data_IF_856493213748
#
_entry.id   IF_856493213748
#
_cell.length_a   1.000
_cell.length_b   1.000
_cell.length_c   1.000
_cell.angle_alpha   90.00
_cell.angle_beta   90.00
_cell.angle_gamma   90.00
#
_symmetry.space_group_name_H-M   'P 1'
#
loop_
_entity.id
_entity.type
_entity.pdbx_description
1 polymer ?
#
# COMPACT_ATOMS: atom_id res chain seq x y z
N UNK A 1 -10.01 21.96 1.94
CA UNK A 1 -10.73 20.45 1.80
C UNK A 1 -9.95 19.78 1.52
N UNK A 2 -9.58 18.31 2.50
CA UNK A 2 -8.93 17.59 1.60
C UNK A 2 -10.01 16.00 0.79
N UNK A 3 -10.00 16.11 -0.62
CA UNK A 3 -10.88 15.04 -0.79
C UNK A 3 -10.34 14.12 -1.09
N UNK A 4 -10.67 12.41 -0.47
CA UNK A 4 -10.31 11.03 -1.15
C UNK A 4 -10.85 11.09 -2.95
N UNK A 5 -10.09 10.71 -3.35
CA UNK A 5 -9.71 10.35 -5.04
C UNK A 5 -10.94 8.97 -4.75
N UNK A 6 -10.61 8.08 -3.92
CA UNK A 6 -11.45 6.95 -3.97
C UNK A 6 -12.21 6.92 -3.62
N UNK A 7 -12.65 7.97 -2.24
CA UNK A 7 -14.05 8.24 -2.23
C UNK A 7 -14.73 8.79 -2.87
N UNK A 8 -14.23 9.32 -3.58
CA UNK A 8 -14.91 10.41 -4.62
C UNK A 8 -15.56 9.57 -5.87
N UNK A 9 -14.66 8.48 -6.30
CA UNK A 9 -14.83 7.54 -7.23
C UNK A 9 -16.19 6.72 -6.81
N UNK A 10 -16.23 6.31 -5.12
CA UNK A 10 -17.57 5.67 -4.72
C UNK A 10 -18.89 6.11 -4.68
N UNK A 11 -18.79 7.75 -5.10
CA UNK A 11 -20.18 9.03 -5.05
C UNK A 11 -20.20 9.13 -6.69
N UNK A 12 -18.91 9.09 -7.56
CA UNK A 12 -19.04 9.04 -8.89
C UNK A 12 -18.29 7.82 -9.85
N UNK A 13 -19.06 6.72 -9.76
CA UNK A 13 -18.23 5.96 -10.40
C UNK A 13 -17.79 6.00 -11.72
N UNK A 14 -18.34 6.99 -12.58
CA UNK A 14 -17.73 7.56 -13.65
C UNK A 14 -15.84 7.94 -13.45
N UNK A 15 -16.21 8.31 -12.59
CA UNK A 15 -14.46 8.43 -12.56
C UNK A 15 -13.29 6.97 -12.44
N UNK A 16 -13.82 5.79 -12.20
CA UNK A 16 -13.17 4.75 -12.46
C UNK A 16 -12.61 4.77 -13.62
N UNK A 17 -10.84 4.74 -13.36
CA UNK A 17 -9.94 4.55 -14.49
C UNK A 17 -9.31 6.14 -15.27
N UNK A 18 -10.00 6.95 -14.35
CA UNK A 18 -9.34 8.87 -14.48
C UNK A 18 -8.35 9.04 -13.82
N UNK A 19 -7.23 9.75 -14.55
CA UNK A 19 -6.28 10.15 -13.76
C UNK A 19 -6.68 11.55 -12.65
N UNK A 20 -6.06 11.35 -11.24
CA UNK A 20 -6.66 12.12 -10.71
C UNK A 20 -6.03 13.87 -10.62
N UNK A 21 -5.16 14.36 -11.34
CA UNK A 21 -4.71 14.94 -11.75
C UNK A 21 -5.58 15.87 -13.35
N UNK A 22 -5.80 15.15 -13.56
CA UNK A 22 -6.98 15.50 -14.83
C UNK A 22 -8.64 15.91 -14.25
N UNK A 23 -8.69 15.34 -13.04
CA UNK A 23 -9.83 15.29 -12.30
C UNK A 23 -9.91 16.50 -11.34
N UNK A 24 -8.59 17.54 -10.91
CA UNK A 24 -8.10 18.57 -10.21
C UNK A 24 -8.29 19.87 -10.72
N UNK A 25 -7.71 19.58 -12.39
CA UNK A 25 -7.47 20.36 -13.38
C UNK A 25 -9.27 21.11 -13.58
N UNK A 26 -10.17 19.54 -13.97
CA UNK A 26 -11.45 20.04 -13.66
C UNK A 26 -11.99 20.59 -13.05
N UNK A 27 -11.86 20.17 -11.63
CA UNK A 27 -12.22 21.09 -10.17
C UNK A 27 -12.37 22.11 -10.75
N UNK A 28 -10.66 22.61 -10.60
CA UNK A 28 -10.26 23.66 -10.67
C UNK A 28 -11.40 24.72 -11.88
N UNK A 29 -11.38 24.20 -12.72
CA UNK A 29 -11.69 24.75 -14.04
C UNK A 29 -13.45 25.29 -13.84
N UNK A 30 -13.92 24.48 -13.18
CA UNK A 30 -15.36 24.85 -12.71
C UNK A 30 -15.95 25.47 -11.41
N UNK A 31 -14.40 26.07 -10.72
CA UNK A 31 -14.56 26.81 -9.78
C UNK A 31 -14.56 26.18 -8.44
N UNK A 32 -13.81 25.13 -8.13
CA UNK A 32 -13.29 24.26 -7.03
C UNK A 32 -11.99 24.63 -7.13
N UNK A 33 -11.21 25.36 -6.73
CA UNK A 33 -9.62 25.81 -7.17
C UNK A 33 -9.24 24.72 -6.00
N UNK A 34 -8.18 23.90 -7.05
CA UNK A 34 -7.58 22.78 -6.48
C UNK A 34 -6.17 23.96 -5.83
N UNK A 35 -5.47 23.63 -4.63
CA UNK A 35 -4.61 23.80 -4.12
C UNK A 35 -3.58 22.99 -4.09
N UNK A 36 -3.33 21.75 -4.37
CA UNK A 36 -2.63 20.48 -4.04
C UNK A 36 -3.11 19.02 -4.54
N UNK A 37 -2.36 18.10 -5.04
CA UNK A 37 -2.30 16.87 -5.26
C UNK A 37 -1.31 16.12 -4.32
N UNK A 38 -1.71 15.26 -3.35
CA UNK A 38 -0.74 14.48 -2.93
C UNK A 38 -1.43 12.80 -2.91
N UNK A 39 -0.27 11.91 -2.86
CA UNK A 39 -0.59 10.93 -3.15
C UNK A 39 -0.25 10.08 -1.83
N UNK A 40 -1.10 9.34 -1.04
CA UNK A 40 -1.08 8.94 -0.18
C UNK A 40 -0.98 7.40 0.15
N UNK A 41 -0.24 7.10 1.05
CA UNK A 41 -0.27 5.37 0.96
C UNK A 41 -0.49 5.02 2.68
N UNK A 42 -0.61 3.46 2.90
CA UNK A 42 -0.49 3.10 4.08
C UNK A 42 0.68 2.97 4.40
N UNK A 43 1.55 2.08 4.15
CA UNK A 43 3.03 2.43 3.81
C UNK A 43 4.03 3.06 2.80
N UNK A 44 4.96 3.87 3.70
CA UNK A 44 5.73 4.57 2.56
C UNK A 44 6.37 3.79 1.47
N UNK A 45 6.05 4.29 0.34
CA UNK A 45 6.68 3.65 -1.03
C UNK A 45 5.60 2.24 -1.10
N UNK A 46 4.37 2.13 -0.58
CA UNK A 46 3.89 0.97 -1.06
C UNK A 46 4.12 -0.54 -1.51
N UNK A 47 5.09 -0.43 -0.18
CA UNK A 47 5.64 -2.52 -0.68
C UNK A 47 6.06 -2.38 -2.11
N UNK A 48 6.43 -1.58 -2.95
CA UNK A 48 6.86 -1.76 -4.15
C UNK A 48 8.01 -2.51 -4.68
N UNK A 49 8.10 -3.63 -4.96
CA UNK A 49 8.80 -4.82 -4.66
C UNK A 49 9.58 -5.31 -4.04
N UNK A 50 8.34 -5.61 -2.89
CA UNK A 50 8.30 -6.41 -1.67
C UNK A 50 7.39 -7.21 -1.97
N UNK A 51 7.49 -8.83 -1.88
CA UNK A 51 6.97 -10.56 -2.33
C UNK A 51 6.73 -11.28 -1.42
N UNK A 52 6.17 -11.93 -1.04
CA UNK A 52 5.92 -13.33 0.06
C UNK A 52 6.64 -14.68 -0.58
N UNK A 53 8.20 -14.51 0.15
CA UNK A 53 9.25 -15.96 -0.35
C UNK A 53 8.61 -16.79 0.57
N UNK A 54 9.33 -18.22 0.20
CA UNK A 54 9.08 -19.48 1.25
C UNK A 54 10.99 -19.51 0.93
N UNK A 55 11.65 -20.18 1.61
CA UNK A 55 12.89 -20.16 2.22
C UNK A 55 12.59 -21.89 2.05
N UNK A 56 13.38 -22.02 1.18
CA UNK A 56 13.70 -23.57 0.68
C UNK A 56 14.86 -24.46 1.71
N UNK A 57 16.09 -23.92 1.18
CA UNK A 57 17.11 -23.87 2.11
C UNK A 57 17.36 -23.02 2.93
N UNK A 58 18.46 -23.33 4.37
CA UNK A 58 19.06 -22.61 5.28
C UNK A 58 20.43 -23.08 6.08
N UNK A 59 20.79 -22.93 5.46
CA UNK A 59 22.57 -22.97 5.89
C UNK A 59 23.45 -22.00 6.61
N UNK A 60 24.24 -22.58 7.22
CA UNK A 60 25.13 -21.49 7.96
C UNK A 60 26.26 -21.34 7.04
N UNK A 61 26.62 -19.90 7.08
CA UNK A 61 27.30 -19.19 5.70
C UNK A 61 29.28 -19.65 6.15
N UNK A 62 29.58 -19.91 4.76
CA UNK A 62 31.03 -20.76 5.16
C UNK A 62 32.37 -19.93 5.88
N UNK A 63 31.51 -18.29 5.75
CA UNK A 63 33.04 -17.06 6.16
C UNK A 63 32.28 -16.68 7.32
N UNK A 64 31.21 -17.12 8.25
CA UNK A 64 30.62 -16.66 9.19
C UNK A 64 29.92 -17.22 9.70
N UNK A 65 30.04 -16.68 10.88
CA UNK A 65 29.71 -17.39 12.41
C UNK A 65 27.89 -16.80 12.93
N UNK A 66 27.47 -16.16 12.03
CA UNK A 66 25.96 -15.35 12.71
C UNK A 66 25.58 -15.10 11.50
N UNK A 67 25.72 -15.45 9.85
CA UNK A 67 25.62 -15.49 8.58
C UNK A 67 24.64 -16.93 8.04
N UNK A 68 23.78 -16.73 7.46
CA UNK A 68 22.96 -17.77 6.98
C UNK A 68 22.69 -17.72 5.42
N UNK A 69 23.15 -18.67 4.45
CA UNK A 69 22.54 -18.65 3.23
C UNK A 69 21.50 -19.24 2.93
N UNK A 70 20.58 -18.58 2.11
CA UNK A 70 19.26 -19.10 2.06
C UNK A 70 18.88 -19.15 0.65
N UNK A 71 18.36 -19.82 0.25
CA UNK A 71 17.77 -20.45 -1.15
C UNK A 71 16.13 -19.79 -1.12
N UNK A 72 15.19 -18.90 -1.79
CA UNK A 72 14.54 -18.25 -1.12
C UNK A 72 13.51 -18.56 -2.96
N UNK A 73 12.27 -19.36 -2.31
CA UNK A 73 11.46 -19.34 -3.57
C UNK A 73 10.77 -18.34 -3.75
N UNK A 74 10.74 -17.30 -4.75
CA UNK A 74 9.96 -16.31 -5.26
C UNK A 74 9.27 -16.31 -6.24
N UNK A 75 8.50 -17.61 -6.79
CA UNK A 75 7.12 -17.75 -7.17
C UNK A 75 7.81 -17.54 -8.92
N UNK A 76 9.36 -17.24 -9.28
CA UNK A 76 9.72 -17.25 -10.21
C UNK A 76 10.27 -18.66 -10.60
N UNK A 77 10.98 -18.64 -11.97
CA UNK A 77 11.06 -20.02 -12.41
C UNK A 77 12.53 -20.72 -11.48
N UNK A 78 13.22 -20.18 -10.93
CA UNK A 78 14.57 -20.15 -10.03
C UNK A 78 14.25 -19.62 -8.89
N UNK A 79 14.79 -20.43 -7.73
CA UNK A 79 15.00 -19.69 -6.92
C UNK A 79 16.25 -18.87 -6.53
N UNK A 80 15.81 -17.69 -5.92
CA UNK A 80 17.16 -17.02 -5.24
C UNK A 80 18.03 -17.08 -4.48
N UNK A 81 19.31 -16.97 -4.06
CA UNK A 81 20.24 -16.91 -3.29
C UNK A 81 20.08 -15.27 -2.52
N UNK A 82 19.88 -15.61 -0.59
CA UNK A 82 19.72 -14.57 -0.16
C UNK A 82 20.60 -14.62 1.21
N UNK A 83 21.71 -14.06 1.71
CA UNK A 83 22.24 -13.86 2.69
C UNK A 83 21.42 -13.52 3.82
N UNK A 84 21.38 -14.03 5.10
CA UNK A 84 20.56 -13.37 6.05
C UNK A 84 21.46 -13.31 7.44
N UNK A 85 21.33 -12.24 8.19
CA UNK A 85 22.24 -12.37 9.39
C UNK A 85 20.79 -12.06 10.49
N UNK A 86 19.77 -12.23 10.68
CA UNK A 86 18.60 -12.76 11.46
C UNK A 86 18.78 -14.01 12.19
N UNK A 87 18.67 -14.40 13.67
CA UNK A 87 18.89 -14.88 14.45
C UNK A 87 18.11 -16.24 14.36
N UNK A 88 16.34 -15.72 13.82
CA UNK A 88 15.20 -16.69 13.20
C UNK A 88 15.00 -17.14 11.92
N UNK A 89 15.83 -16.80 11.41
CA UNK A 89 15.57 -17.57 9.65
C UNK A 89 15.69 -19.18 9.95
N UNK A 90 15.26 -19.80 9.21
CA UNK A 90 14.94 -21.45 9.05
C UNK A 90 14.29 -21.74 7.48
N UNK A 91 14.76 -23.22 7.22
CA UNK A 91 14.51 -23.30 6.04
C UNK A 91 12.82 -23.78 6.45
N UNK A 92 11.99 -23.66 5.49
CA UNK A 92 10.18 -23.86 5.08
C UNK A 92 9.00 -23.01 5.73
N UNK A 93 10.10 -21.34 6.06
CA UNK A 93 9.45 -20.38 6.79
C UNK A 93 9.02 -19.69 5.17
N UNK A 94 7.53 -18.69 5.79
CA UNK A 94 7.08 -18.14 4.59
C UNK A 94 7.30 -16.97 5.28
N UNK A 95 8.27 -16.31 4.90
CA UNK A 95 9.04 -14.95 4.55
C UNK A 95 8.69 -13.22 3.38
N UNK A 96 9.27 -12.42 4.39
CA UNK A 96 8.29 -11.21 3.50
C UNK A 96 10.23 -10.74 2.89
N UNK A 97 10.37 -10.61 1.64
CA UNK A 97 11.39 -10.53 0.51
C UNK A 97 11.72 -8.98 -0.23
N UNK A 98 12.37 -8.19 -0.25
CA UNK A 98 12.34 -7.36 -1.03
C UNK A 98 13.60 -7.87 -1.86
N UNK A 99 13.16 -7.54 -3.45
CA UNK A 99 13.48 -8.17 -4.08
C UNK A 99 15.07 -6.63 -4.66
N UNK A 100 15.82 -7.41 -5.91
CA UNK A 100 16.88 -6.29 -6.15
C UNK A 100 15.99 -5.09 -7.07
N UNK A 101 16.39 -4.19 -6.28
CA UNK A 101 15.40 -2.69 -7.46
C UNK A 101 14.42 -1.86 -6.41
N UNK A 102 14.53 -3.19 -5.44
CA UNK A 102 13.34 -2.32 -4.62
C UNK A 102 13.80 -0.78 -3.40
N UNK A 103 13.28 0.05 -3.62
CA UNK A 103 13.31 0.93 -2.27
C UNK A 103 12.73 0.95 -1.49
N UNK A 104 13.56 0.88 0.12
CA UNK A 104 12.66 0.68 1.31
C UNK A 104 13.15 1.74 1.86
N UNK A 105 11.68 2.35 3.18
CA UNK A 105 12.07 3.20 3.83
C UNK A 105 12.17 2.52 5.40
N UNK A 106 13.51 3.75 5.89
CA UNK A 106 13.71 3.39 7.22
C UNK A 106 12.46 4.16 8.36
N UNK A 107 12.95 3.87 9.39
CA UNK A 107 11.67 4.78 11.00
C UNK A 107 12.13 6.06 10.76
N UNK A 108 13.51 6.56 10.41
CA UNK A 108 14.08 8.21 10.44
C UNK A 108 13.24 8.81 8.96
N UNK A 109 12.88 7.75 7.94
CA UNK A 109 12.29 8.78 6.76
C UNK A 109 13.68 8.01 5.77
N UNK A 110 15.13 7.59 6.17
CA UNK A 110 15.75 7.95 4.73
C UNK A 110 15.42 6.28 4.32
N UNK A 111 16.01 6.65 2.85
CA UNK A 111 15.30 5.88 2.11
C UNK A 111 16.50 4.85 1.64
N UNK A 112 16.24 3.34 1.35
CA UNK A 112 17.42 2.46 1.30
C UNK A 112 17.09 1.30 -0.38
N UNK A 113 17.99 1.64 -1.13
CA UNK A 113 17.93 0.71 -1.98
C UNK A 113 18.44 -0.31 -2.13
N UNK A 114 17.60 -1.59 -2.06
CA UNK A 114 18.08 -3.25 -2.43
C UNK A 114 19.30 -3.24 -3.13
N UNK A 115 19.93 -3.40 -3.83
CA UNK A 115 21.41 -4.38 -4.43
C UNK A 115 21.60 -4.98 -4.52
N UNK A 116 22.27 -6.09 -5.64
CA UNK A 116 22.52 -7.22 -5.92
C UNK A 116 23.86 -7.09 -4.75
N UNK A 117 24.44 -7.78 -4.02
CA UNK A 117 25.54 -7.30 -3.47
C UNK A 117 26.07 -8.91 -3.00
N UNK A 118 27.56 -8.66 -2.63
CA UNK A 118 28.48 -9.84 -1.89
C UNK A 118 28.51 -9.58 -0.54
N UNK A 119 27.83 -10.82 0.44
CA UNK A 119 28.45 -10.63 1.41
C UNK A 119 29.21 -11.61 2.00
N UNK A 120 30.44 -11.50 2.41
CA UNK A 120 31.71 -12.40 2.72
C UNK A 120 31.69 -13.57 1.83
N UNK A 121 32.09 -13.17 0.69
CA UNK A 121 31.83 -14.00 -0.62
C UNK A 121 30.76 -14.68 -1.19
N UNK A 122 29.54 -14.64 -0.60
CA UNK A 122 28.29 -15.68 -1.10
C UNK A 122 27.62 -14.38 -1.69
N UNK A 123 26.91 -14.19 -2.69
CA UNK A 123 26.09 -13.24 -3.82
C UNK A 123 24.58 -13.44 -2.71
N UNK A 124 24.14 -12.39 -2.71
CA UNK A 124 23.00 -12.29 -1.70
C UNK A 124 21.75 -11.44 -2.95
N UNK A 125 21.01 -11.71 -3.66
CA UNK A 125 19.73 -11.09 -4.45
C UNK A 125 18.91 -10.66 -3.97
N UNK A 126 18.73 -10.15 -2.78
CA UNK A 126 17.50 -9.41 -2.30
C UNK A 126 17.91 -9.50 -0.72
N UNK A 127 16.70 -8.79 -0.29
CA UNK A 127 16.94 -9.30 1.78
C UNK A 127 15.51 -9.64 2.02
N UNK A 128 15.60 -10.46 3.26
CA UNK A 128 14.80 -11.28 3.70
C UNK A 128 14.53 -9.76 4.80
N UNK A 129 13.11 -9.32 5.44
CA UNK A 129 12.59 -8.28 5.84
C UNK A 129 12.26 -8.42 7.61
N UNK A 130 12.33 -7.61 8.12
CA UNK A 130 11.98 -7.45 9.22
C UNK A 130 10.69 -6.78 9.24
N UNK A 131 9.63 -6.58 10.27
CA UNK A 131 8.58 -5.62 10.53
C UNK A 131 8.86 -4.21 10.18
N UNK A 132 9.99 -4.09 11.04
CA UNK A 132 10.43 -2.24 10.71
C UNK A 132 11.09 -2.30 9.61
N UNK A 133 11.80 -3.20 9.00
CA UNK A 133 12.26 -2.81 7.69
C UNK A 133 11.48 -2.21 6.59
N UNK A 134 10.05 -3.09 6.43
CA UNK A 134 9.24 -2.53 5.15
C UNK A 134 7.96 -1.75 6.32
N UNK A 135 8.57 -1.02 7.54
CA UNK A 135 7.54 0.12 7.97
C UNK A 135 6.21 -0.38 8.40
N UNK A 136 5.58 -1.87 8.42
CA UNK A 136 4.96 -2.46 9.24
C UNK A 136 4.68 -2.81 10.56
N UNK A 137 5.91 -2.07 11.32
CA UNK A 137 5.78 -2.45 12.68
C UNK A 137 6.83 -2.21 13.50
N UNK A 138 7.31 -3.04 14.86
CA UNK A 138 8.21 -2.01 15.64
C UNK A 138 9.72 -3.28 16.13
N UNK A 139 9.50 -4.30 15.69
CA UNK A 139 9.96 -5.85 15.55
C UNK A 139 11.16 -5.57 14.57
N UNK A 140 12.19 -5.88 15.31
CA UNK A 140 13.65 -5.82 14.64
C UNK A 140 14.55 -6.82 14.85
N UNK A 141 13.81 -7.58 16.03
CA UNK A 141 14.66 -8.99 16.62
C UNK A 141 14.99 -9.98 15.68
N UNK A 142 14.64 -10.04 14.68
CA UNK A 142 14.54 -11.09 13.37
C UNK A 142 13.99 -10.23 12.17
N UNK A 143 13.90 -11.55 10.98
CA UNK A 143 12.79 -11.05 10.05
C UNK A 143 11.56 -11.92 10.49
N UNK A 144 10.79 -11.32 9.86
CA UNK A 144 9.14 -11.11 9.68
C UNK A 144 9.07 -12.59 9.51
N UNK A 145 8.88 -13.38 10.19
CA UNK A 145 7.88 -14.95 9.73
C UNK A 145 6.42 -14.88 9.57
N UNK A 146 5.68 -15.21 8.50
CA UNK A 146 4.53 -15.34 8.92
C UNK A 146 3.55 -16.64 9.26
N UNK A 147 2.73 -17.01 9.41
CA UNK A 147 2.20 -17.86 10.07
C UNK A 147 1.52 -18.94 8.78
N UNK A 148 1.20 -17.62 7.50
CA UNK A 148 0.35 -18.10 6.66
C UNK A 148 1.43 -18.96 5.77
N UNK A 149 0.86 -20.38 5.99
CA UNK A 149 1.65 -21.29 4.63
C UNK A 149 1.19 -21.63 3.85
N UNK A 150 -0.39 -21.30 3.22
CA UNK A 150 -1.21 -21.24 2.37
C UNK A 150 -0.92 -20.35 0.73
N UNK A 151 -0.07 -18.91 1.33
CA UNK A 151 0.28 -17.51 0.69
C UNK A 151 1.03 -18.11 -0.19
N UNK A 152 0.83 -17.71 -1.60
CA UNK A 152 2.08 -18.48 -2.98
C UNK A 152 3.32 -17.16 -2.64
N UNK A 153 4.27 -18.02 -2.92
CA UNK A 153 5.68 -17.21 -3.22
C UNK A 153 5.52 -16.38 -4.89
N UNK A 154 6.27 -15.21 -4.60
CA UNK A 154 5.96 -14.09 -5.38
C UNK A 154 4.75 -13.27 -5.50
N UNK A 155 3.45 -13.51 -4.53
CA UNK A 155 2.49 -12.74 -3.85
C UNK A 155 3.07 -11.35 -3.73
N UNK A 156 2.86 -10.25 -4.40
CA UNK A 156 3.46 -8.97 -3.74
C UNK A 156 2.72 -8.55 -2.31
N UNK A 157 3.52 -8.24 -1.58
CA UNK A 157 3.04 -7.75 -0.39
C UNK A 157 2.25 -6.85 -0.03
N UNK A 158 2.13 -6.01 -0.67
CA UNK A 158 1.18 -5.13 -1.07
C UNK A 158 -0.23 -5.53 -1.08
N UNK A 159 -0.15 -6.73 -1.74
CA UNK A 159 -1.91 -7.38 -1.93
C UNK A 159 -2.23 -7.92 -0.63
N UNK A 160 -0.87 -8.81 -0.22
CA UNK A 160 -1.15 -9.69 1.12
C UNK A 160 -1.43 -8.83 2.52
N UNK A 161 -1.33 -7.75 2.30
CA UNK A 161 -1.93 -6.89 3.60
C UNK A 161 -2.60 -5.79 3.04
N UNK A 162 -3.07 -5.90 2.11
CA UNK A 162 -4.56 -5.07 1.79
C UNK A 162 -4.22 -3.53 1.77
N UNK A 163 -3.07 -3.27 1.47
CA UNK A 163 -2.40 -2.29 1.66
C UNK A 163 -2.84 -0.96 0.73
N UNK A 164 -3.50 0.08 1.54
CA UNK A 164 -4.39 1.14 0.96
C UNK A 164 -4.00 1.99 0.25
N UNK A 165 -3.74 2.64 -1.22
CA UNK A 165 -3.08 4.31 -1.70
C UNK A 165 -4.59 4.22 -1.77
N UNK A 166 -4.34 6.30 -1.96
CA UNK A 166 -4.87 7.39 -2.01
C UNK A 166 -4.65 8.39 -2.91
N UNK A 167 -5.58 9.07 -3.61
CA UNK A 167 -5.13 10.33 -4.23
C UNK A 167 -5.42 11.15 -3.13
N UNK A 168 -5.13 12.44 -2.30
CA UNK A 168 -6.00 13.34 -1.67
C UNK A 168 -5.52 14.80 -2.57
N UNK A 169 -6.42 15.48 -3.06
CA UNK A 169 -6.91 16.73 -3.74
C UNK A 169 -7.78 17.55 -2.72
N UNK A 170 -6.66 18.41 -2.40
CA UNK A 170 -6.97 19.39 -1.20
C UNK A 170 -7.77 20.86 -2.10
N UNK A 171 -9.19 21.38 -1.89
CA UNK A 171 -9.71 22.13 -2.61
C UNK A 171 -10.09 23.22 -1.47
N UNK A 172 -9.59 24.34 -1.89
CA UNK A 172 -10.24 25.82 -1.43
C UNK A 172 -11.53 26.05 -1.93
N UNK A 173 -12.02 25.86 -0.48
CA UNK A 173 -13.66 26.29 -0.77
C UNK A 173 -13.99 27.36 -0.18
N UNK A 174 -14.85 28.08 -1.26
CA UNK A 174 -14.84 29.62 -0.73
C UNK A 174 -16.29 29.65 -0.23
N UNK A 175 -16.46 30.64 1.12
CA UNK A 175 -17.84 30.73 1.76
C UNK A 175 -19.13 30.34 0.88
N UNK A 176 -19.45 30.50 0.17
CA UNK A 176 -20.24 30.91 -1.16
C UNK A 176 -20.92 29.48 -1.55
N UNK A 177 -19.59 28.57 -1.09
CA UNK A 177 -19.75 27.05 -1.97
C UNK A 177 -20.18 26.10 -0.58
N UNK A 178 -21.20 26.25 0.34
CA UNK A 178 -21.45 25.34 1.06
C UNK A 178 -22.12 23.76 0.81
N UNK A 179 -22.48 23.88 -0.68
CA UNK A 179 -22.55 22.91 -1.46
C UNK A 179 -21.94 21.76 -1.90
N UNK A 180 -20.79 22.62 -1.74
CA UNK A 180 -19.31 21.65 -2.31
C UNK A 180 -18.56 20.95 -1.18
N UNK A 181 -19.06 21.40 0.66
CA UNK A 181 -18.39 20.89 1.60
C UNK A 181 -18.08 19.58 1.68
N UNK A 182 -18.13 18.45 0.90
CA UNK A 182 -18.20 17.10 1.03
C UNK A 182 -17.94 16.28 -0.30
N UNK A 183 -17.64 15.39 0.00
CA UNK A 183 -16.95 14.57 -0.98
C UNK A 183 -18.33 14.41 -2.08
N UNK A 184 -19.57 14.02 -1.71
CA UNK A 184 -20.99 14.02 -2.45
C UNK A 184 -20.76 15.14 -3.49
N UNK A 185 -20.82 16.38 -2.35
CA UNK A 185 -21.25 18.16 -3.02
C UNK A 185 -20.06 18.22 -4.47
N UNK A 186 -19.11 17.87 -4.10
CA UNK A 186 -17.89 17.81 -4.87
C UNK A 186 -18.18 16.57 -6.27
N UNK A 187 -18.51 15.66 -5.34
CA UNK A 187 -18.93 14.60 -7.10
C UNK A 187 -19.99 15.04 -7.99
N UNK A 188 -21.23 16.01 -7.01
CA UNK A 188 -22.10 16.56 -7.97
C UNK A 188 -22.15 17.64 -8.88
N UNK A 189 -20.79 18.39 -9.13
CA UNK A 189 -20.19 19.32 -10.07
C UNK A 189 -19.28 18.30 -10.63
N UNK A 190 -18.77 17.74 -10.49
CA UNK A 190 -18.35 17.08 -11.52
C UNK A 190 -19.09 16.13 -12.11
N UNK A 191 -20.50 15.64 -11.74
CA UNK A 191 -21.14 14.74 -12.75
C UNK A 191 -22.18 15.94 -13.48
N UNK A 192 -22.51 17.11 -12.87
CA UNK A 192 -22.97 18.41 -13.95
C UNK A 192 -22.12 18.56 -15.25
N UNK A 193 -20.75 18.73 -14.68
CA UNK A 193 -19.45 18.99 -15.91
C UNK A 193 -19.51 17.93 -16.77
N UNK A 194 -19.54 16.75 -16.77
CA UNK A 194 -19.39 15.85 -17.08
C UNK A 194 -20.76 15.24 -18.13
N UNK A 195 -21.75 15.76 -17.65
CA UNK A 195 -23.30 15.72 -18.19
C UNK A 195 -22.94 16.42 -19.07
N UNK A 196 -22.64 17.71 -19.37
CA UNK A 196 -22.41 18.75 -20.05
C UNK A 196 -21.80 18.44 -21.40
N UNK A 197 -20.51 17.43 -20.78
CA UNK A 197 -19.56 17.38 -22.11
C UNK A 197 -20.08 15.99 -22.66
N UNK A 198 -20.36 15.35 -22.15
CA UNK A 198 -20.74 13.90 -22.63
C UNK A 198 -22.43 13.94 -23.28
N UNK A 199 -22.80 14.80 -23.00
CA UNK A 199 -24.35 15.06 -23.64
C UNK A 199 -25.58 14.05 -22.83
N UNK A 200 -25.20 13.72 -22.05
CA UNK A 200 -25.86 12.55 -21.09
C UNK A 200 -26.26 12.89 -19.61
N UNK A 201 -27.37 11.93 -18.87
CA UNK A 201 -27.22 12.30 -17.31
C UNK A 201 -26.45 11.65 -16.96
N UNK A 202 -25.17 12.35 -16.15
CA UNK A 202 -24.69 11.69 -15.10
C UNK A 202 -25.24 11.80 -13.75
N UNK A 203 -25.07 11.28 -12.87
CA UNK A 203 -25.35 11.67 -11.22
C UNK A 203 -24.69 11.14 -10.49
N UNK A 204 -24.16 12.09 -9.42
CA UNK A 204 -23.45 11.72 -8.34
C UNK A 204 -24.19 10.44 -7.49
N UNK A 205 -24.05 9.41 -6.78
CA UNK A 205 -24.72 8.80 -6.09
C UNK A 205 -24.52 8.47 -5.01
N UNK A 206 -25.14 7.81 -4.09
CA UNK A 206 -24.93 8.15 -2.29
C UNK A 206 -25.20 6.71 -2.06
N UNK A 207 -23.70 5.90 -1.31
CA UNK A 207 -23.98 4.74 -0.87
C UNK A 207 -25.38 4.23 -0.21
N UNK A 208 -25.19 2.93 -0.69
CA UNK A 208 -26.58 2.86 0.39
C UNK A 208 -25.72 2.40 1.84
N UNK A 209 -27.14 3.01 2.58
CA UNK A 209 -26.31 2.79 4.24
C UNK A 209 -27.05 1.19 4.69
N UNK A 210 -25.98 0.61 4.89
CA UNK A 210 -26.23 -0.93 5.84
C UNK A 210 -26.84 -0.59 6.88
N UNK A 211 -28.29 -1.09 7.32
CA UNK A 211 -28.51 -1.44 8.52
C UNK A 211 -28.03 -1.67 9.42
N UNK A 212 -27.32 -1.47 10.61
CA UNK A 212 -26.02 -1.47 11.40
C UNK A 212 -26.92 -2.86 12.00
N UNK A 213 -26.02 -4.14 11.83
CA UNK A 213 -26.59 -5.15 13.24
C UNK A 213 -26.85 -4.84 14.01
N UNK A 214 -28.08 -5.24 14.67
CA UNK A 214 -28.82 -4.86 15.81
C UNK A 214 -27.97 -5.58 17.11
N UNK A 215 -26.99 -4.41 17.58
CA UNK A 215 -25.94 -5.00 18.81
C UNK A 215 -26.68 -4.78 19.61
N UNK A 216 -27.03 -6.17 20.54
CA UNK A 216 -27.93 -6.80 22.22
C UNK A 216 -27.54 -5.06 22.43
N UNK A 217 -29.03 -4.51 23.09
CA UNK A 217 -28.86 -3.55 23.90
C UNK A 217 -28.44 -3.47 25.26
N UNK A 218 -27.98 -4.92 25.28
CA UNK A 218 -27.10 -5.16 26.84
C UNK A 218 -25.74 -5.12 26.81
N UNK A 219 -25.12 -5.06 25.56
CA UNK A 219 -23.45 -4.51 25.47
C UNK A 219 -23.30 -2.79 25.53
N UNK A 220 -24.17 -2.03 25.67
CA UNK A 220 -23.49 -0.49 25.38
C UNK A 220 -24.22 0.19 27.21
N UNK A 221 -24.11 -0.43 27.97
CA UNK A 221 -24.18 -0.32 29.44
C UNK A 221 -22.69 -0.08 29.90
N UNK A 222 -22.04 1.05 29.32
CA UNK A 222 -21.09 1.23 30.13
C UNK A 222 -21.25 1.94 31.18
N UNK A 223 -20.81 1.58 32.50
CA UNK A 223 -20.67 1.65 33.71
C UNK A 223 -19.84 2.71 34.18
#
# INVERSE_FOLDING_TARGET
MNISFNWLQQYLPRLEGYNPNEVAETLTAIGLEVAGVEQTESVRGGLRGVVIGRTLTCIPHPNSDHLHVCTVDLGEEEPVQIVCGAPNVAAGQTVIVATVGTTLYGPDGESFKIKKSKLRGEPSMGMICSQVEIGMGADSSGIWVLDDETVKPGTPAADYFDLASDTVIEIDITPNRVDATSHYGVARDLAAYYSYREGQVIRAERPTLTKPQSVDARASAIQ
#
